data_IF_997588531862
#
_entry.id   IF_997588531862
#
_cell.length_a   1.000
_cell.length_b   1.000
_cell.length_c   1.000
_cell.angle_alpha   90.00
_cell.angle_beta   90.00
_cell.angle_gamma   90.00
#
_symmetry.space_group_name_H-M   'P 1'
#
loop_
_entity.id
_entity.type
_entity.pdbx_description
1 polymer ?
#
# COMPACT_ATOMS: atom_id res chain seq x y z
N UNK A 1 -9.20 -23.89 4.41
CA UNK A 1 -8.46 -23.96 3.38
C UNK A 1 -7.57 -22.24 3.76
N UNK A 2 -6.73 -22.21 4.31
CA UNK A 2 -5.95 -21.06 4.65
C UNK A 2 -5.23 -20.27 3.06
N UNK A 3 -5.96 -20.03 2.38
CA UNK A 3 -5.50 -19.25 1.05
C UNK A 3 -4.14 -17.90 1.66
N UNK A 4 -2.94 -18.42 1.15
CA UNK A 4 -1.92 -16.53 1.18
C UNK A 4 -2.79 -16.16 0.33
N UNK A 5 -2.26 -14.79 0.43
CA UNK A 5 -2.96 -13.10 -0.52
C UNK A 5 -1.46 -12.45 -0.39
N UNK A 6 -1.28 -11.97 -1.80
CA UNK A 6 -0.15 -11.17 -1.88
C UNK A 6 -0.94 -10.23 -1.13
N UNK A 7 -0.22 -8.88 -1.03
CA UNK A 7 -0.42 -7.72 -0.16
C UNK A 7 0.60 -6.90 -1.33
N UNK A 8 -0.50 -5.85 -1.58
CA UNK A 8 -0.12 -5.00 -2.79
C UNK A 8 -0.08 -3.48 -2.64
N UNK A 9 0.32 -2.38 -2.64
CA UNK A 9 -0.02 -1.20 -2.24
C UNK A 9 0.22 -0.43 -3.69
N UNK A 10 -0.52 0.52 -4.29
CA UNK A 10 -0.92 1.24 -5.61
C UNK A 10 -1.03 2.66 -4.85
N UNK A 11 -0.13 3.40 -5.55
CA UNK A 11 0.06 5.30 -5.14
C UNK A 11 -0.64 5.39 -6.71
N UNK A 12 -2.01 5.89 -6.56
CA UNK A 12 -2.76 6.30 -7.83
C UNK A 12 -3.18 7.78 -8.83
N UNK A 13 -1.97 8.30 -7.97
CA UNK A 13 -1.39 9.37 -8.07
C UNK A 13 -0.27 9.54 -9.54
N UNK A 14 0.42 8.82 -8.87
CA UNK A 14 1.89 8.10 -9.86
C UNK A 14 1.47 7.18 -10.48
N UNK A 15 0.42 6.72 -10.52
CA UNK A 15 -0.03 5.17 -11.26
C UNK A 15 1.25 4.17 -11.27
N UNK A 16 2.00 3.88 -9.68
CA UNK A 16 2.76 2.83 -9.27
C UNK A 16 2.44 2.10 -8.54
N UNK A 17 2.82 0.84 -8.47
CA UNK A 17 2.27 -0.56 -7.46
C UNK A 17 3.84 -0.98 -7.15
N UNK A 18 3.47 -1.54 -5.84
CA UNK A 18 4.30 -2.47 -5.39
C UNK A 18 3.76 -3.60 -4.42
N UNK A 19 4.55 -4.55 -4.90
CA UNK A 19 3.65 -6.30 -4.14
C UNK A 19 4.64 -6.34 -2.72
N UNK A 20 4.57 -5.88 -1.69
CA UNK A 20 4.60 -6.14 -0.24
C UNK A 20 5.12 -7.14 0.70
N UNK A 21 4.26 -8.27 0.02
CA UNK A 21 4.69 -10.02 0.49
C UNK A 21 3.44 -10.55 0.20
N UNK A 22 3.70 -11.70 0.95
CA UNK A 22 2.69 -12.84 1.26
C UNK A 22 1.84 -12.77 2.74
N UNK A 23 0.94 -13.03 2.85
CA UNK A 23 0.55 -13.08 4.35
C UNK A 23 -0.45 -13.80 3.97
N UNK A 24 -1.08 -14.35 6.12
CA UNK A 24 -1.93 -15.20 6.01
C UNK A 24 -3.57 -14.49 6.57
N UNK A 25 -2.92 -13.43 6.92
CA UNK A 25 -3.86 -11.96 7.70
C UNK A 25 -3.05 -10.79 7.31
N UNK A 26 -4.76 -9.87 7.10
CA UNK A 26 -4.49 -8.80 5.71
C UNK A 26 -4.37 -7.47 7.08
N UNK A 27 -5.11 -7.44 8.33
CA UNK A 27 -5.56 -6.70 8.59
C UNK A 27 -4.58 -5.51 9.36
N UNK A 28 -3.31 -5.26 9.22
CA UNK A 28 -2.27 -4.36 9.39
C UNK A 28 -2.38 -3.80 8.23
N UNK A 29 -1.99 -4.45 6.86
CA UNK A 29 -1.96 -3.77 5.61
C UNK A 29 -3.14 -2.87 5.22
N UNK A 30 -4.26 -3.43 5.27
CA UNK A 30 -5.40 -2.39 5.13
C UNK A 30 -5.63 -1.21 5.94
N UNK A 31 -5.83 -1.75 7.15
CA UNK A 31 -5.67 -0.23 8.23
C UNK A 31 -4.97 0.85 8.32
N UNK A 32 -3.48 0.38 7.19
CA UNK A 32 -2.30 1.25 7.80
C UNK A 32 -2.90 2.05 6.41
N UNK A 33 -3.40 1.19 5.07
CA UNK A 33 -3.54 2.07 3.54
C UNK A 33 -4.94 2.83 3.78
N UNK A 34 -5.98 2.62 4.59
CA UNK A 34 -6.81 3.14 4.73
C UNK A 34 -6.67 4.31 5.76
N UNK A 35 -5.48 4.41 6.73
CA UNK A 35 -4.79 5.53 7.65
C UNK A 35 -4.33 6.25 6.65
N UNK A 36 -4.04 6.37 5.67
CA UNK A 36 -2.98 6.94 4.59
C UNK A 36 -4.83 7.28 3.98
N UNK A 37 -4.97 7.12 3.09
CA UNK A 37 -6.36 7.26 2.32
C UNK A 37 -6.91 9.12 3.25
N UNK A 38 -7.10 8.69 4.59
CA UNK A 38 -7.91 9.40 5.71
C UNK A 38 -6.87 10.76 5.55
N UNK A 39 -5.83 10.45 5.46
CA UNK A 39 -4.86 11.44 5.42
C UNK A 39 -4.74 12.01 4.03
N UNK A 40 -5.72 12.04 3.12
CA UNK A 40 -5.87 12.36 1.85
C UNK A 40 -4.55 11.82 0.84
N UNK A 41 -4.35 10.82 1.30
CA UNK A 41 -3.06 10.42 -0.28
C UNK A 41 -3.91 9.32 -1.09
N UNK A 42 -3.56 10.12 -1.94
CA UNK A 42 -4.41 8.95 -2.87
C UNK A 42 -3.73 7.41 -3.66
N UNK A 43 -4.00 6.43 -2.41
CA UNK A 43 -3.38 5.24 -2.29
C UNK A 43 -4.50 4.00 -2.59
N UNK A 44 -3.88 2.58 -2.71
CA UNK A 44 -5.26 1.90 -3.06
C UNK A 44 -4.80 0.55 -2.65
N UNK A 45 -4.77 -0.12 -2.08
CA UNK A 45 -4.49 -1.66 -1.73
C UNK A 45 -5.20 -2.81 -2.99
N UNK A 46 -4.65 -3.46 -2.84
CA UNK A 46 -5.30 -5.42 -3.00
C UNK A 46 -4.24 -6.56 -3.08
N UNK A 47 -5.35 -7.50 -2.22
CA UNK A 47 -4.92 -8.87 -2.06
C UNK A 47 -5.65 -9.80 -2.64
N UNK A 48 -4.76 -10.42 -3.70
CA UNK A 48 -4.91 -10.79 -5.16
C UNK A 48 -4.23 -12.12 -3.82
N UNK A 49 -5.33 -13.81 -4.46
CA UNK A 49 -4.70 -14.81 -3.82
C UNK A 49 -3.78 -15.21 -4.63
N UNK A 50 -2.47 -15.76 -3.56
CA UNK A 50 -1.76 -16.65 -4.33
C UNK A 50 -2.30 -18.28 -5.27
N UNK A 51 -2.05 -17.84 -6.48
CA UNK A 51 -2.44 -19.04 -7.40
C UNK A 51 -1.34 -19.18 -8.27
N UNK A 52 -1.68 -20.47 -9.20
CA UNK A 52 -0.20 -20.92 -10.28
C UNK A 52 -0.19 -19.46 -11.26
N UNK A 53 -1.16 -18.48 -11.58
CA UNK A 53 -1.07 -17.62 -12.39
C UNK A 53 0.24 -16.34 -11.50
N UNK A 54 0.05 -16.30 -10.21
CA UNK A 54 0.50 -15.36 -9.09
C UNK A 54 1.19 -16.16 -8.09
N UNK A 55 2.26 -17.02 -9.03
CA UNK A 55 3.35 -17.83 -8.31
C UNK A 55 3.95 -16.80 -7.62
N UNK A 56 4.44 -16.20 -8.09
CA UNK A 56 6.21 -15.66 -7.38
C UNK A 56 5.71 -13.10 -7.62
N UNK A 57 6.16 -13.13 -7.24
CA UNK A 57 6.13 -11.75 -6.63
C UNK A 57 6.02 -10.71 -8.25
N UNK A 58 6.56 -11.46 -9.09
CA UNK A 58 7.27 -10.71 -10.49
C UNK A 58 6.00 -10.81 -11.52
N UNK A 59 5.04 -12.04 -11.26
CA UNK A 59 3.65 -12.29 -12.10
C UNK A 59 3.03 -11.68 -11.79
N UNK A 60 2.75 -10.79 -10.86
CA UNK A 60 1.87 -10.00 -10.78
C UNK A 60 1.84 -8.17 -11.19
N UNK A 61 1.01 -8.21 -12.36
CA UNK A 61 1.20 -6.91 -13.40
C UNK A 61 -0.23 -6.33 -12.78
N UNK A 62 -0.32 -5.70 -12.88
CA UNK A 62 -1.63 -4.28 -12.47
C UNK A 62 -1.31 -2.96 -13.94
N UNK A 63 -2.72 -3.86 -14.46
CA UNK A 63 -3.09 -2.65 -16.04
C UNK A 63 -2.45 -1.32 -15.95
N UNK A 64 -1.70 -0.47 -16.55
CA UNK A 64 -1.48 1.27 -16.24
C UNK A 64 -0.75 1.20 -15.39
N UNK A 65 -0.69 0.50 -14.56
CA UNK A 65 0.68 0.72 -13.37
C UNK A 65 2.23 0.82 -13.63
N UNK A 66 3.41 0.96 -13.37
CA UNK A 66 4.32 0.71 -13.51
C UNK A 66 4.75 -0.10 -11.89
N UNK A 67 5.23 -0.90 -12.02
CA UNK A 67 6.44 -1.55 -10.63
C UNK A 67 6.82 -0.48 -10.35
N UNK A 68 7.32 -0.37 -8.65
CA UNK A 68 8.15 1.15 -8.24
C UNK A 68 8.58 -0.14 -6.55
N UNK A 69 9.69 -0.24 -6.54
CA UNK A 69 10.60 -0.92 -5.35
C UNK A 69 10.72 0.10 -4.41
N UNK A 70 10.43 -0.56 -2.92
CA UNK A 70 10.07 0.52 -2.17
C UNK A 70 8.80 1.37 -1.71
N UNK A 71 8.45 1.28 -2.74
CA UNK A 71 6.93 2.22 -2.60
C UNK A 71 6.08 2.57 -1.40
N UNK A 72 6.07 1.45 -0.46
CA UNK A 72 5.73 1.12 0.51
C UNK A 72 6.38 2.50 1.48
N UNK A 73 7.93 1.83 1.68
CA UNK A 73 8.00 3.05 2.29
C UNK A 73 8.27 4.75 2.03
N UNK A 74 7.90 4.62 1.13
CA UNK A 74 7.86 6.10 0.69
C UNK A 74 6.59 6.66 1.38
N UNK A 75 5.66 5.62 0.68
CA UNK A 75 4.30 6.05 1.26
C UNK A 75 3.99 5.88 2.39
N UNK A 76 5.02 5.33 3.53
CA UNK A 76 4.85 5.37 4.97
C UNK A 76 5.75 6.40 5.30
N UNK A 77 6.71 7.26 4.90
CA UNK A 77 7.47 8.28 4.96
C UNK A 77 6.54 9.61 4.79
N UNK A 78 5.93 10.22 3.72
CA UNK A 78 4.76 10.30 3.70
C UNK A 78 3.89 11.03 3.88
N UNK A 79 3.02 9.68 4.67
CA UNK A 79 1.86 9.51 5.83
C UNK A 79 2.84 10.46 7.24
N UNK A 80 3.88 9.61 7.64
CA UNK A 80 4.34 10.45 8.65
C UNK A 80 4.58 11.83 8.54
N UNK A 81 5.13 12.34 7.33
CA UNK A 81 4.90 13.44 6.95
C UNK A 81 3.76 14.44 7.45
N UNK A 82 2.82 14.16 6.71
CA UNK A 82 1.69 14.36 6.89
C UNK A 82 1.24 14.89 8.17
N UNK A 83 1.20 13.68 9.10
CA UNK A 83 1.02 13.55 10.72
C UNK A 83 1.56 14.45 11.55
N UNK A 84 2.40 14.97 11.29
CA UNK A 84 3.42 15.56 11.73
C UNK A 84 3.20 17.08 11.62
N UNK A 85 2.74 17.14 10.29
CA UNK A 85 2.33 18.65 9.95
C UNK A 85 0.94 19.16 10.78
N UNK A 86 -0.19 18.24 10.56
CA UNK A 86 -1.27 18.23 11.70
C UNK A 86 -0.81 18.77 13.01
N UNK A 87 0.09 17.71 13.47
CA UNK A 87 0.23 18.34 15.14
C UNK A 87 0.70 19.55 15.29
N UNK A 88 1.77 19.60 14.13
CA UNK A 88 2.46 21.17 14.70
C UNK A 88 1.07 22.27 14.04
N UNK A 89 0.29 22.34 13.22
CA UNK A 89 -0.68 23.11 12.85
C UNK A 89 -2.19 23.04 14.05
N UNK A 90 -1.73 21.81 14.72
CA UNK A 90 -3.13 21.84 16.00
C UNK A 90 -2.80 22.64 17.26
N UNK A 91 -0.75 22.78 17.64
CA UNK A 91 -0.47 23.47 18.07
C UNK A 91 -0.51 25.31 18.89
N UNK A 92 -0.64 25.55 17.41
CA UNK A 92 -0.67 27.04 17.41
C UNK A 92 -2.43 27.58 16.83
N UNK A 93 -3.12 26.71 17.11
CA UNK A 93 -4.72 27.48 17.44
C UNK A 93 -4.71 27.75 18.91
#
# INVERSE_FOLDING_TARGET
>A
MFSKYWLVIRDDTKRTFEVCGQISNENAFTNKTYGMQQAGMNVSCMTPPVTGKAASKEAIKISGYTWENGLWDRLEKEYMRIRMQYTDDMEFE
#
